data_IF_939050684965
#
_entry.id   IF_939050684965
#
_cell.length_a   1.000
_cell.length_b   1.000
_cell.length_c   1.000
_cell.angle_alpha   90.00
_cell.angle_beta   90.00
_cell.angle_gamma   90.00
#
_symmetry.space_group_name_H-M   'P 1'
#
loop_
_entity.id
_entity.type
_entity.pdbx_description
1 polymer ?
#
# COMPACT_ATOMS: atom_id res chain seq x y z
N UNK A 1 -12.25 -10.66 -54.87
CA UNK A 1 -11.64 -11.55 -55.99
C UNK A 1 -10.64 -10.74 -57.17
N UNK A 2 -9.77 -11.99 -57.25
CA UNK A 2 -9.30 -11.87 -58.39
C UNK A 2 -7.64 -10.77 -59.04
N UNK A 3 -6.67 -11.13 -58.85
CA UNK A 3 -5.77 -10.73 -58.46
C UNK A 3 -5.49 -10.64 -60.11
N UNK A 4 -4.19 -9.16 -60.57
CA UNK A 4 -3.24 -9.97 -61.39
C UNK A 4 -1.47 -9.11 -61.24
N UNK A 5 -1.09 -10.17 -61.46
CA UNK A 5 0.63 -10.45 -61.35
C UNK A 5 1.48 -8.91 -62.35
N UNK A 6 2.16 -8.37 -62.19
CA UNK A 6 3.49 -8.55 -63.09
C UNK A 6 5.04 -9.15 -62.11
N UNK A 7 5.42 -9.92 -62.54
CA UNK A 7 7.06 -10.25 -62.09
C UNK A 7 8.05 -9.53 -63.18
N UNK A 8 9.02 -8.99 -62.80
CA UNK A 8 10.43 -8.89 -63.19
C UNK A 8 11.45 -10.20 -63.37
N UNK A 9 12.05 -10.23 -64.21
CA UNK A 9 12.75 -11.45 -64.51
C UNK A 9 14.71 -10.90 -64.09
N UNK A 10 15.36 -12.31 -63.65
CA UNK A 10 16.14 -12.68 -62.88
C UNK A 10 17.42 -11.80 -63.82
N UNK A 11 18.66 -11.97 -63.09
CA UNK A 11 20.26 -12.15 -63.52
C UNK A 11 21.18 -11.37 -64.16
N UNK A 12 21.86 -11.10 -63.09
CA UNK A 12 23.20 -10.83 -63.70
C UNK A 12 24.11 -11.80 -63.19
N UNK A 13 24.69 -12.72 -63.69
CA UNK A 13 26.20 -13.41 -62.87
C UNK A 13 27.25 -12.86 -63.15
N UNK A 14 28.06 -12.92 -62.45
CA UNK A 14 29.37 -12.77 -62.28
C UNK A 14 30.67 -12.80 -61.33
N UNK A 15 30.69 -13.90 -60.23
CA UNK A 15 31.33 -13.99 -59.69
C UNK A 15 32.85 -14.48 -60.19
N UNK A 16 33.57 -13.29 -59.88
CA UNK A 16 35.57 -13.62 -59.56
C UNK A 16 35.55 -13.55 -58.46
N UNK A 17 36.28 -14.75 -58.61
CA UNK A 17 37.10 -15.02 -57.27
C UNK A 17 38.42 -14.64 -56.67
N UNK A 18 38.31 -13.87 -56.23
CA UNK A 18 40.00 -13.32 -55.53
C UNK A 18 39.55 -13.78 -53.92
N UNK A 19 40.94 -14.33 -53.26
CA UNK A 19 40.93 -14.62 -52.43
C UNK A 19 41.58 -13.52 -51.26
N UNK A 20 41.17 -12.92 -49.82
CA UNK A 20 42.29 -12.69 -48.79
C UNK A 20 41.27 -12.46 -47.38
N UNK A 21 41.98 -13.15 -46.75
CA UNK A 21 42.08 -13.59 -45.27
C UNK A 21 41.17 -11.77 -44.66
N UNK A 22 40.62 -12.18 -43.28
CA UNK A 22 40.51 -10.96 -42.41
C UNK A 22 39.17 -11.78 -41.32
N UNK A 23 39.44 -12.93 -40.44
CA UNK A 23 38.90 -13.25 -39.32
C UNK A 23 38.56 -12.26 -38.13
N UNK A 24 37.26 -11.65 -38.40
CA UNK A 24 37.40 -10.10 -37.56
C UNK A 24 36.32 -11.09 -36.25
N UNK A 25 36.84 -11.63 -35.71
CA UNK A 25 35.80 -11.72 -34.59
C UNK A 25 35.70 -10.64 -33.83
N UNK A 26 34.54 -9.87 -34.33
CA UNK A 26 33.65 -9.05 -33.17
C UNK A 26 33.12 -9.99 -32.00
N UNK A 27 34.33 -9.97 -30.78
CA UNK A 27 33.26 -9.88 -29.68
C UNK A 27 32.96 -8.90 -29.16
N UNK A 28 31.44 -8.92 -29.23
CA UNK A 28 30.50 -7.90 -28.48
C UNK A 28 30.38 -8.15 -26.91
N UNK A 29 31.49 -7.66 -26.20
CA UNK A 29 31.60 -8.26 -24.55
C UNK A 29 30.51 -7.28 -24.04
N UNK A 30 28.85 -8.01 -23.99
CA UNK A 30 28.15 -7.72 -23.14
C UNK A 30 28.54 -7.81 -21.63
N UNK A 31 29.02 -6.44 -21.28
CA UNK A 31 28.75 -5.78 -19.83
C UNK A 31 27.73 -5.82 -19.26
N UNK A 32 26.90 -7.03 -18.60
CA UNK A 32 25.82 -7.08 -17.73
C UNK A 32 26.37 -6.31 -16.22
N UNK A 33 25.55 -5.18 -15.97
CA UNK A 33 25.95 -4.75 -14.94
C UNK A 33 25.93 -5.61 -13.86
N UNK A 34 27.07 -5.95 -13.21
CA UNK A 34 26.55 -7.12 -11.99
C UNK A 34 25.99 -5.80 -10.87
N UNK A 35 24.62 -6.03 -10.95
CA UNK A 35 23.69 -5.46 -10.06
C UNK A 35 23.89 -5.82 -9.01
N UNK A 36 24.78 -5.54 -8.01
CA UNK A 36 25.01 -5.76 -6.24
C UNK A 36 23.57 -5.07 -5.53
N UNK A 37 22.98 -6.02 -5.20
CA UNK A 37 21.41 -5.78 -4.61
C UNK A 37 22.10 -5.59 -3.04
N UNK A 38 21.76 -4.72 -2.56
CA UNK A 38 22.25 -3.56 -1.19
C UNK A 38 21.39 -4.85 -0.09
N UNK A 39 21.94 -4.96 1.58
CA UNK A 39 21.71 -6.20 1.92
C UNK A 39 20.08 -5.60 2.77
N UNK A 40 18.85 -6.22 2.32
CA UNK A 40 17.83 -6.01 3.01
C UNK A 40 17.71 -6.04 4.13
N UNK A 41 17.24 -5.45 5.45
CA UNK A 41 17.12 -5.72 6.71
C UNK A 41 15.92 -5.55 7.19
N UNK A 42 15.78 -6.85 8.35
CA UNK A 42 13.93 -7.04 8.80
C UNK A 42 14.20 -5.98 9.98
N UNK A 43 12.97 -5.35 10.05
CA UNK A 43 12.74 -4.76 11.45
C UNK A 43 11.41 -5.23 12.35
N UNK A 44 11.82 -5.59 13.24
CA UNK A 44 10.64 -6.01 14.37
C UNK A 44 9.97 -5.23 15.22
N UNK A 45 9.05 -4.77 15.06
CA UNK A 45 8.58 -3.98 16.66
C UNK A 45 8.17 -4.78 17.56
N UNK A 46 8.70 -4.01 19.09
CA UNK A 46 8.09 -5.67 20.06
C UNK A 46 7.23 -5.13 20.97
N UNK A 47 6.43 -4.06 20.42
CA UNK A 47 5.48 -3.88 21.13
C UNK A 47 4.15 -3.80 20.08
N UNK A 48 4.09 -3.82 18.91
CA UNK A 48 3.23 -4.23 18.22
C UNK A 48 3.42 -6.02 17.43
N UNK A 49 4.63 -6.20 17.18
CA UNK A 49 4.78 -7.59 16.62
C UNK A 49 4.99 -7.18 15.11
N UNK A 50 4.50 -6.17 14.26
CA UNK A 50 5.06 -5.58 13.02
C UNK A 50 6.29 -6.06 12.81
N UNK A 51 6.31 -6.45 10.86
CA UNK A 51 7.56 -6.88 10.91
C UNK A 51 7.58 -5.70 9.05
N UNK A 52 9.01 -5.00 9.57
CA UNK A 52 8.63 -3.60 8.13
C UNK A 52 10.84 -4.18 7.44
N UNK A 53 10.45 -4.54 6.30
CA UNK A 53 11.73 -4.85 5.21
C UNK A 53 12.10 -3.20 4.49
N UNK A 54 13.95 -2.99 5.03
CA UNK A 54 14.45 -2.08 4.72
C UNK A 54 15.38 -1.63 4.38
N UNK A 55 16.13 -1.29 3.25
CA UNK A 55 17.53 -1.24 2.76
C UNK A 55 18.23 -0.43 3.60
N UNK A 56 17.51 0.65 4.90
CA UNK A 56 18.32 1.51 5.60
C UNK A 56 17.96 1.44 7.21
N UNK A 57 18.97 0.54 7.53
CA UNK A 57 19.01 0.33 9.31
C UNK A 57 18.89 1.38 10.20
N UNK A 58 19.94 2.02 9.67
CA UNK A 58 20.25 3.31 10.78
C UNK A 58 18.91 4.17 11.40
N UNK A 59 17.36 4.28 10.13
CA UNK A 59 16.68 5.04 10.96
C UNK A 59 15.86 4.67 12.08
N UNK A 60 15.71 3.10 12.35
CA UNK A 60 15.68 2.21 13.01
C UNK A 60 16.50 1.89 14.71
N UNK A 61 18.01 2.30 14.22
CA UNK A 61 18.59 1.91 15.02
C UNK A 61 18.89 2.98 16.54
N UNK A 62 17.77 3.84 16.31
CA UNK A 62 17.83 4.86 17.47
C UNK A 62 16.34 5.23 18.11
N UNK A 63 15.34 3.78 17.92
CA UNK A 63 14.19 4.02 18.07
C UNK A 63 14.22 2.25 19.09
N UNK A 64 13.50 3.03 20.07
CA UNK A 64 13.44 2.18 21.41
C UNK A 64 12.42 1.24 21.24
N UNK A 65 12.97 -0.24 21.16
CA UNK A 65 12.02 -1.74 21.17
C UNK A 65 11.83 -1.93 19.57
N UNK A 66 13.12 -1.99 18.84
CA UNK A 66 13.11 -2.40 17.42
C UNK A 66 14.38 -3.38 17.49
N UNK A 67 13.88 -4.44 16.91
CA UNK A 67 15.15 -5.26 16.51
C UNK A 67 14.99 -5.10 14.73
N UNK A 68 16.80 -4.97 14.70
CA UNK A 68 16.92 -5.28 13.30
C UNK A 68 17.57 -6.45 12.80
N UNK A 69 17.52 -7.24 12.12
CA UNK A 69 18.50 -8.34 12.10
C UNK A 69 18.39 -8.36 10.11
N UNK A 70 19.72 -8.35 9.54
CA UNK A 70 19.89 -8.31 8.48
C UNK A 70 19.08 -10.02 7.88
N UNK A 71 18.98 -9.75 6.79
CA UNK A 71 18.38 -11.16 5.73
C UNK A 71 19.38 -11.35 4.58
N UNK A 72 19.75 -12.26 4.49
CA UNK A 72 21.04 -12.85 3.45
C UNK A 72 19.44 -13.74 2.51
N UNK A 73 19.05 -12.76 1.53
CA UNK A 73 18.82 -13.38 0.28
C UNK A 73 19.54 -13.45 -0.81
N UNK A 74 20.07 -14.75 -1.24
CA UNK A 74 20.92 -14.50 -2.30
C UNK A 74 19.69 -15.15 -3.55
N UNK A 75 19.73 -14.59 -4.42
CA UNK A 75 19.13 -14.67 -5.78
C UNK A 75 19.56 -15.93 -6.44
N UNK A 76 19.50 -17.21 -6.25
CA UNK A 76 19.83 -18.49 -7.03
C UNK A 76 18.83 -18.85 -7.58
N UNK A 77 19.30 -18.83 -8.96
CA UNK A 77 18.27 -19.37 -10.06
C UNK A 77 18.14 -20.79 -9.27
N UNK A 78 17.12 -21.14 -9.57
CA UNK A 78 15.96 -22.50 -9.01
C UNK A 78 17.29 -24.02 -8.40
N UNK A 79 16.58 -23.69 -7.21
CA UNK A 79 16.69 -25.39 -7.04
C UNK A 79 16.06 -25.46 -5.43
N UNK A 80 14.76 -26.27 -5.61
CA UNK A 80 13.67 -26.76 -4.34
C UNK A 80 14.85 -26.85 -3.27
N UNK A 81 14.55 -26.92 -2.26
CA UNK A 81 14.64 -27.69 -0.79
C UNK A 81 15.67 -27.44 -0.26
N UNK A 82 15.33 -27.28 0.98
CA UNK A 82 15.64 -27.69 2.49
C UNK A 82 15.96 -26.55 3.85
N UNK A 83 14.68 -27.29 4.65
CA UNK A 83 14.93 -26.68 5.75
C UNK A 83 16.21 -26.95 6.87
N UNK A 84 16.93 -25.96 7.33
CA UNK A 84 17.56 -25.99 8.15
C UNK A 84 17.77 -25.19 9.89
N UNK A 85 17.37 -25.54 10.95
CA UNK A 85 16.83 -25.02 12.11
C UNK A 85 18.62 -24.47 12.76
N UNK A 86 18.59 -23.22 13.72
CA UNK A 86 18.91 -23.13 14.54
C UNK A 86 20.44 -23.43 15.12
N UNK A 87 21.68 -22.97 15.34
CA UNK A 87 21.96 -22.45 16.51
C UNK A 87 23.21 -21.96 16.83
N UNK A 88 23.74 -21.09 17.39
CA UNK A 88 25.01 -20.63 18.34
C UNK A 88 26.14 -20.85 17.35
N UNK A 89 26.74 -19.47 18.02
CA UNK A 89 27.85 -19.50 19.75
C UNK A 89 28.62 -17.86 19.21
N UNK A 90 28.37 -17.24 20.14
CA UNK A 90 29.37 -16.04 20.58
C UNK A 90 31.08 -16.21 20.31
N UNK A 91 32.04 -15.23 19.88
CA UNK A 91 33.18 -14.70 20.64
C UNK A 91 33.59 -13.70 20.28
N UNK A 92 34.73 -12.35 20.65
CA UNK A 92 35.33 -11.86 20.32
C UNK A 92 36.91 -12.12 19.44
N UNK A 93 37.21 -10.95 18.80
CA UNK A 93 38.08 -10.28 19.21
C UNK A 93 39.76 -10.58 17.98
N UNK A 94 39.62 -9.98 17.12
CA UNK A 94 41.52 -10.11 15.96
C UNK A 94 42.50 -10.42 16.85
N UNK A 95 43.98 -10.03 16.39
CA UNK A 95 44.26 -9.99 14.63
C UNK A 95 45.17 -10.98 13.88
N UNK A 96 45.95 -10.85 12.45
CA UNK A 96 47.13 -10.90 12.18
C UNK A 96 47.28 -11.13 10.79
N UNK A 97 48.14 -10.18 10.28
CA UNK A 97 48.91 -10.01 8.84
C UNK A 97 49.54 -11.66 8.84
N UNK A 98 50.10 -11.73 7.81
CA UNK A 98 50.72 -11.23 6.46
C UNK A 98 50.72 -12.36 5.36
N UNK A 99 50.97 -12.33 3.92
CA UNK A 99 52.00 -11.84 3.09
C UNK A 99 52.25 -11.16 2.28
N UNK A 100 53.29 -10.54 1.48
CA UNK A 100 52.84 -9.29 0.15
C UNK A 100 54.46 -9.96 -0.76
N UNK A 101 53.91 -9.56 -1.66
CA UNK A 101 54.47 -9.32 -3.35
C UNK A 101 55.80 -9.96 -3.92
N UNK A 102 56.03 -10.04 -5.39
CA UNK A 102 56.88 -8.74 -5.54
C UNK A 102 55.92 -7.97 -7.07
N UNK A 103 56.72 -6.88 -7.22
CA UNK A 103 56.17 -5.59 -8.03
C UNK A 103 56.47 -5.83 -9.38
N UNK A 104 55.81 -4.75 -10.39
CA UNK A 104 56.62 -3.95 -11.26
C UNK A 104 56.02 -2.48 -11.79
N UNK A 105 56.27 -1.70 -11.84
CA UNK A 105 55.70 -0.48 -12.10
C UNK A 105 55.36 0.03 -14.01
N UNK A 106 53.82 0.58 -13.89
CA UNK A 106 54.65 1.86 -15.50
C UNK A 106 53.39 2.86 -14.55
N UNK A 107 53.91 4.17 -14.47
CA UNK A 107 53.31 5.34 -14.55
C UNK A 107 52.56 5.63 -15.32
N UNK A 108 51.35 6.10 -14.77
CA UNK A 108 49.81 6.73 -15.58
C UNK A 108 49.44 7.52 -14.36
N UNK A 109 49.77 8.89 -14.48
CA UNK A 109 49.26 9.83 -13.96
C UNK A 109 47.63 9.73 -15.19
N UNK A 110 46.37 9.84 -14.21
CA UNK A 110 45.50 10.35 -14.56
C UNK A 110 44.79 10.62 -13.16
N UNK A 111 44.52 12.27 -13.61
CA UNK A 111 43.79 13.09 -12.24
C UNK A 111 42.61 12.71 -11.45
N UNK A 112 42.63 12.35 -9.81
CA UNK A 112 41.46 12.61 -9.18
C UNK A 112 40.90 14.29 -9.53
N UNK A 113 39.62 13.84 -10.69
CA UNK A 113 38.87 15.12 -10.93
C UNK A 113 37.91 13.89 -9.82
N UNK A 114 38.09 14.27 -8.52
CA UNK A 114 37.12 14.91 -7.40
C UNK A 114 37.07 16.06 -7.91
N UNK A 115 36.03 15.94 -8.92
CA UNK A 115 35.03 17.78 -8.87
C UNK A 115 33.98 17.23 -7.83
N UNK A 116 34.58 17.90 -7.10
CA UNK A 116 33.48 18.57 -5.72
C UNK A 116 33.10 19.72 -7.23
N UNK A 117 32.58 20.16 -8.09
CA UNK A 117 31.54 20.70 -8.70
C UNK A 117 30.59 21.27 -7.72
N UNK A 118 30.84 22.38 -7.24
CA UNK A 118 29.91 22.81 -6.07
C UNK A 118 28.64 23.00 -7.03
N UNK A 119 27.40 21.77 -7.58
CA UNK A 119 26.57 21.68 -8.28
C UNK A 119 25.51 22.96 -7.70
N UNK A 120 24.96 23.45 -8.72
CA UNK A 120 24.01 24.86 -8.25
C UNK A 120 22.66 24.24 -7.53
N UNK A 121 22.56 24.93 -6.55
CA UNK A 121 21.26 24.44 -5.78
C UNK A 121 19.86 23.96 -6.77
N UNK A 122 19.59 22.72 -6.82
CA UNK A 122 18.33 22.41 -7.53
C UNK A 122 16.95 23.03 -7.02
N UNK A 123 16.14 23.67 -7.38
CA UNK A 123 14.86 23.98 -7.12
C UNK A 123 13.81 22.77 -7.83
N UNK A 124 13.61 22.30 -6.61
CA UNK A 124 12.45 21.16 -7.00
C UNK A 124 11.22 21.71 -6.36
N UNK A 125 10.51 21.60 -7.49
CA UNK A 125 8.93 21.13 -7.42
C UNK A 125 8.42 20.02 -7.19
N UNK A 126 7.73 20.06 -5.91
CA UNK A 126 7.23 19.01 -5.20
C UNK A 126 5.68 19.18 -5.35
N UNK A 127 4.88 18.59 -5.49
CA UNK A 127 3.35 18.27 -5.56
C UNK A 127 2.79 17.06 -5.18
N UNK A 128 1.42 17.05 -4.35
CA UNK A 128 0.84 15.94 -3.71
C UNK A 128 0.11 15.76 -5.33
N UNK A 129 -0.38 14.79 -5.97
CA UNK A 129 -1.11 14.33 -7.25
C UNK A 129 -2.28 13.60 -6.76
N UNK A 130 -2.17 12.42 -5.47
CA UNK A 130 -2.78 11.74 -4.66
C UNK A 130 -3.01 12.15 -2.69
N UNK A 131 -4.00 12.56 -2.47
CA UNK A 131 -5.50 12.99 -3.05
C UNK A 131 -5.21 14.31 -3.47
N UNK A 132 -5.73 15.01 -4.42
CA UNK A 132 -5.72 16.13 -5.57
C UNK A 132 -6.13 17.28 -4.19
N UNK A 133 -7.09 16.85 -3.69
CA UNK A 133 -7.74 18.02 -3.19
C UNK A 133 -7.93 17.68 -1.58
N UNK A 134 -8.55 18.19 -0.70
CA UNK A 134 -9.38 17.98 0.76
C UNK A 134 -10.16 17.25 0.61
N UNK A 135 -10.11 15.77 1.30
CA UNK A 135 -10.87 14.69 1.49
C UNK A 135 -11.47 14.06 2.54
N UNK A 136 -12.60 13.32 2.29
CA UNK A 136 -12.73 12.25 3.44
C UNK A 136 -12.66 11.06 3.16
N UNK A 137 -12.09 10.05 3.94
CA UNK A 137 -12.10 8.53 3.81
C UNK A 137 -13.04 7.70 5.12
N UNK A 138 -13.54 6.69 5.26
CA UNK A 138 -14.29 5.92 5.64
C UNK A 138 -13.67 4.47 6.58
N UNK A 139 -13.49 4.58 7.41
CA UNK A 139 -12.86 3.34 8.58
C UNK A 139 -13.67 2.45 8.45
N UNK A 140 -13.36 1.44 8.20
CA UNK A 140 -12.14 0.47 8.19
C UNK A 140 -11.62 0.29 6.66
N UNK A 141 -12.98 0.41 5.88
CA UNK A 141 -12.70 -0.08 4.60
C UNK A 141 -11.79 0.28 3.46
N UNK A 142 -11.93 1.93 3.86
CA UNK A 142 -11.22 2.50 2.22
C UNK A 142 -9.35 2.90 2.98
N UNK A 143 -9.00 2.64 2.24
CA UNK A 143 -7.36 2.96 2.07
C UNK A 143 -7.30 4.91 1.36
N UNK A 144 -6.09 5.45 1.82
CA UNK A 144 -5.74 6.61 1.39
C UNK A 144 -4.43 6.61 0.49
N UNK A 145 -4.54 6.82 -0.99
CA UNK A 145 -3.48 6.69 -1.61
C UNK A 145 -2.81 7.99 -1.67
N UNK A 146 -1.84 8.18 -1.43
CA UNK A 146 -0.66 8.99 -1.38
C UNK A 146 0.18 9.26 -2.71
N UNK A 147 -0.05 9.96 -4.00
CA UNK A 147 0.93 10.23 -4.45
C UNK A 147 1.36 11.36 -5.02
N UNK A 148 3.04 11.22 -5.00
CA UNK A 148 3.72 12.75 -5.48
C UNK A 148 4.64 12.68 -6.57
N UNK A 149 4.40 13.70 -7.09
CA UNK A 149 5.66 14.69 -8.41
C UNK A 149 6.74 15.38 -8.02
N UNK A 150 7.32 14.76 -8.62
CA UNK A 150 8.64 15.90 -8.44
C UNK A 150 9.23 16.17 -9.88
N UNK A 151 9.55 17.75 -9.99
CA UNK A 151 9.98 18.07 -11.11
C UNK A 151 11.42 18.92 -10.43
N UNK A 152 12.62 18.66 -11.34
CA UNK A 152 13.26 18.02 -11.89
C UNK A 152 13.50 16.69 -11.07
N UNK A 153 13.78 15.25 -11.84
CA UNK A 153 14.15 14.09 -11.41
C UNK A 153 15.06 14.09 -10.09
N UNK A 154 14.10 13.61 -9.09
CA UNK A 154 15.28 13.34 -7.95
C UNK A 154 17.38 13.06 -8.16
N UNK A 155 18.00 13.94 -8.06
CA UNK A 155 19.19 13.63 -8.11
C UNK A 155 19.87 12.58 -6.97
N UNK A 156 20.94 11.89 -7.53
CA UNK A 156 21.56 10.66 -7.14
C UNK A 156 21.90 11.31 -5.71
N UNK A 157 20.94 10.38 -4.50
CA UNK A 157 21.17 10.66 -2.95
C UNK A 157 19.99 11.52 -2.15
N UNK A 158 19.30 12.17 -3.29
CA UNK A 158 18.34 13.44 -2.59
C UNK A 158 17.02 11.79 -2.41
N UNK A 159 16.23 11.95 -1.42
CA UNK A 159 15.20 11.05 -1.47
C UNK A 159 13.86 11.92 -0.63
N UNK A 160 12.71 11.14 -0.87
CA UNK A 160 11.63 11.82 -0.49
C UNK A 160 10.89 10.86 0.50
N UNK A 161 10.51 11.27 1.40
CA UNK A 161 9.65 10.58 2.37
C UNK A 161 7.91 10.99 2.89
N UNK A 162 7.42 10.11 2.82
CA UNK A 162 5.80 10.76 2.85
C UNK A 162 5.40 10.51 4.65
N UNK A 163 5.21 11.25 5.24
CA UNK A 163 4.32 11.54 6.79
C UNK A 163 2.71 11.57 6.99
N UNK A 164 2.86 10.65 7.85
CA UNK A 164 1.22 11.02 8.51
C UNK A 164 1.07 11.45 9.86
N UNK A 165 1.00 12.43 10.04
CA UNK A 165 0.70 13.54 11.59
C UNK A 165 2.30 13.82 12.18
N UNK A 166 3.50 13.34 11.13
CA UNK A 166 4.61 13.49 11.62
C UNK A 166 5.14 11.94 11.68
N UNK A 167 4.44 11.31 11.55
CA UNK A 167 4.94 10.10 11.59
C UNK A 167 5.45 9.18 10.20
N UNK A 168 6.99 8.85 9.51
CA UNK A 168 7.00 8.28 8.31
C UNK A 168 6.45 7.21 8.11
N UNK A 169 5.73 7.55 6.91
CA UNK A 169 4.73 6.01 6.36
C UNK A 169 5.07 5.57 5.18
N UNK A 170 5.94 6.40 4.06
CA UNK A 170 6.85 5.33 3.06
C UNK A 170 8.06 6.71 2.90
N UNK A 171 8.55 5.81 2.02
CA UNK A 171 9.91 6.51 1.67
C UNK A 171 9.49 6.16 -0.01
N UNK A 172 9.32 7.38 -1.05
CA UNK A 172 9.53 7.35 -2.28
C UNK A 172 8.44 8.57 -2.62
N UNK A 173 7.51 8.27 -3.74
CA UNK A 173 6.68 9.20 -4.58
C UNK A 173 5.47 8.35 -4.28
N UNK A 174 4.75 7.77 -3.12
CA UNK A 174 3.39 6.85 -3.27
C UNK A 174 4.10 6.28 -2.33
N UNK A 175 2.41 6.48 -1.43
CA UNK A 175 2.26 5.25 -0.53
C UNK A 175 0.68 4.76 -0.61
N UNK A 176 0.08 3.81 0.50
CA UNK A 176 -0.90 3.66 0.50
C UNK A 176 -1.43 3.05 1.94
N UNK A 177 -2.09 3.81 2.84
CA UNK A 177 -2.41 4.15 4.33
C UNK A 177 -3.72 3.14 4.59
N UNK A 178 -3.58 2.49 5.41
CA UNK A 178 -5.20 2.03 5.59
C UNK A 178 -5.86 2.53 6.74
N UNK A 179 -6.31 3.71 6.36
CA UNK A 179 -7.69 3.96 7.30
C UNK A 179 -8.32 3.00 8.37
N UNK A 180 -8.02 2.04 8.87
CA UNK A 180 -8.24 0.71 9.88
C UNK A 180 -7.58 1.59 11.33
N UNK A 181 -5.72 2.21 10.51
CA UNK A 181 -5.02 2.32 11.68
C UNK A 181 -5.02 3.89 11.86
N UNK A 182 -5.67 4.19 11.39
CA UNK A 182 -5.86 5.77 11.91
C UNK A 182 -7.13 6.25 12.64
N UNK A 183 -6.94 6.52 13.80
CA UNK A 183 -8.17 7.41 14.72
C UNK A 183 -9.05 8.35 13.33
N UNK A 184 -10.45 8.42 13.77
CA UNK A 184 -11.31 9.48 13.11
C UNK A 184 -10.76 11.22 13.60
N UNK A 185 -10.85 11.58 11.99
CA UNK A 185 -10.18 13.09 12.77
C UNK A 185 -9.84 13.79 11.66
N UNK A 186 -9.37 14.85 11.86
CA UNK A 186 -8.32 15.61 10.86
C UNK A 186 -6.85 14.68 10.71
N UNK A 187 -6.28 14.56 9.83
CA UNK A 187 -5.22 13.95 9.52
C UNK A 187 -4.25 15.16 8.25
N UNK A 188 -2.68 15.37 8.68
CA UNK A 188 -1.89 16.47 7.77
C UNK A 188 -1.42 14.86 7.14
N UNK A 189 -1.04 14.95 5.99
CA UNK A 189 -0.17 14.32 4.68
C UNK A 189 0.90 15.09 4.42
N UNK A 190 2.32 15.11 4.79
CA UNK A 190 3.20 16.18 4.61
C UNK A 190 4.21 15.08 3.59
N UNK A 191 4.81 15.27 2.62
CA UNK A 191 6.03 15.10 1.47
C UNK A 191 7.21 15.99 1.77
N UNK A 192 8.25 15.42 1.96
CA UNK A 192 9.44 16.06 2.07
C UNK A 192 10.33 15.78 1.28
N UNK A 193 11.18 16.24 0.38
CA UNK A 193 12.25 16.39 -0.18
C UNK A 193 13.53 16.41 1.03
N UNK A 194 14.18 15.45 1.46
CA UNK A 194 15.48 15.66 1.90
C UNK A 194 16.78 15.00 0.91
N UNK A 195 17.83 16.07 0.87
CA UNK A 195 19.01 15.73 0.36
C UNK A 195 19.54 14.98 0.53
N UNK A 196 20.94 14.76 0.55
CA UNK A 196 22.20 13.51 0.73
C UNK A 196 22.79 13.70 2.44
N UNK A 197 22.26 15.51 2.51
CA UNK A 197 22.81 15.19 4.70
C UNK A 197 21.82 14.98 5.21
N UNK A 198 20.34 14.47 4.76
CA UNK A 198 19.42 14.67 5.40
C UNK A 198 18.55 16.25 5.55
N UNK A 199 19.06 16.90 5.33
CA UNK A 199 18.27 18.46 5.47
C UNK A 199 17.17 18.22 4.44
N UNK A 200 16.58 19.30 4.40
CA UNK A 200 15.09 19.89 3.87
C UNK A 200 15.29 20.35 2.76
N UNK A 201 15.01 20.25 1.54
CA UNK A 201 15.03 20.94 0.19
C UNK A 201 13.54 21.37 -0.03
N UNK A 202 12.62 20.70 0.25
CA UNK A 202 11.33 20.99 -0.44
C UNK A 202 10.10 20.23 0.50
N UNK A 203 9.24 20.73 0.63
CA UNK A 203 7.73 20.21 1.39
C UNK A 203 6.77 20.56 0.88
N UNK A 204 5.47 19.79 1.81
CA UNK A 204 4.03 20.25 0.96
C UNK A 204 3.31 19.27 1.48
N UNK A 205 1.87 19.94 2.08
CA UNK A 205 1.39 19.61 2.94
C UNK A 205 0.04 18.92 2.72
N UNK A 206 -1.03 18.35 3.00
CA UNK A 206 -2.40 18.03 2.34
C UNK A 206 -2.88 17.23 3.54
N UNK A 207 -4.14 18.15 4.13
CA UNK A 207 -5.26 17.25 5.07
C UNK A 207 -6.45 16.59 4.16
N UNK A 208 -6.54 16.07 5.20
CA UNK A 208 -7.24 14.37 4.99
C UNK A 208 -8.21 14.33 6.24
N UNK A 209 -9.31 13.95 5.82
CA UNK A 209 -10.38 13.31 6.82
C UNK A 209 -10.60 12.05 6.92
N UNK A 210 -10.55 11.31 8.24
CA UNK A 210 -10.89 9.91 8.88
C UNK A 210 -12.38 9.98 9.40
N UNK A 211 -13.54 9.22 9.16
CA UNK A 211 -14.86 8.79 9.53
C UNK A 211 -15.01 8.01 10.02
N UNK A 212 -15.50 7.59 11.14
CA UNK A 212 -16.01 6.12 11.24
C UNK A 212 -17.33 5.97 10.58
N UNK A 213 -17.89 4.03 10.62
CA UNK A 213 -18.57 3.41 9.79
C UNK A 213 -19.88 3.43 11.16
N UNK A 214 -20.72 4.59 11.37
CA UNK A 214 -21.97 4.21 11.89
C UNK A 214 -22.94 3.52 11.53
N UNK A 215 -22.93 3.20 10.06
CA UNK A 215 -24.34 2.48 9.69
C UNK A 215 -24.85 1.22 10.63
N UNK A 216 -23.69 0.63 10.77
CA UNK A 216 -24.13 -1.29 12.16
C UNK A 216 -24.89 -0.37 13.22
N UNK A 217 -24.34 0.61 13.69
CA UNK A 217 -25.18 1.22 15.07
C UNK A 217 -26.47 1.84 14.91
N UNK A 218 -26.56 2.71 13.67
CA UNK A 218 -27.86 3.12 13.76
C UNK A 218 -28.56 2.06 12.95
N UNK A 219 -28.84 1.26 12.14
CA UNK A 219 -29.31 -0.17 12.11
C UNK A 219 -29.73 -0.73 13.45
N UNK A 220 -28.72 -1.15 14.12
CA UNK A 220 -29.11 -2.20 15.29
C UNK A 220 -30.18 -1.02 16.12
N UNK A 221 -29.73 0.13 16.21
CA UNK A 221 -30.78 1.18 17.58
C UNK A 221 -32.19 1.06 16.65
N UNK A 222 -31.97 1.75 15.19
CA UNK A 222 -33.49 0.95 14.17
C UNK A 222 -34.55 -0.28 14.72
N UNK A 223 -33.92 -1.40 14.70
CA UNK A 223 -34.09 -2.60 14.81
C UNK A 223 -34.40 -2.86 15.91
N UNK A 224 -33.89 -2.58 17.63
CA UNK A 224 -34.09 -2.04 18.38
C UNK A 224 -35.57 -1.54 18.90
N UNK A 225 -35.54 -0.09 18.22
CA UNK A 225 -36.54 0.74 18.21
C UNK A 225 -38.08 -0.06 17.53
N UNK A 226 -37.87 -0.92 16.64
CA UNK A 226 -38.61 -1.65 15.79
C UNK A 226 -39.40 -2.86 16.82
N UNK A 227 -38.52 -3.52 17.42
CA UNK A 227 -38.85 -4.60 18.67
C UNK A 227 -39.22 -4.35 19.72
N UNK A 228 -38.84 -3.14 19.88
CA UNK A 228 -39.40 -2.32 21.54
C UNK A 228 -40.97 -1.98 20.93
N UNK A 229 -41.01 -1.35 19.70
CA UNK A 229 -42.55 -0.73 19.45
C UNK A 229 -43.06 -1.66 18.75
N UNK A 230 -42.79 -2.91 18.59
CA UNK A 230 -43.74 -3.80 18.45
C UNK A 230 -43.73 -4.79 20.07
N UNK A 231 -43.18 -5.04 20.80
CA UNK A 231 -43.06 -5.49 22.07
C UNK A 231 -44.58 -4.78 22.70
N UNK A 232 -44.45 -3.45 22.78
CA UNK A 232 -45.84 -2.54 23.36
C UNK A 232 -46.88 -2.61 22.42
N UNK A 233 -47.05 -3.20 21.37
CA UNK A 233 -48.27 -3.38 20.51
C UNK A 233 -49.53 -4.27 21.95
N UNK A 234 -50.56 -4.27 21.93
CA UNK A 234 -51.76 -4.22 22.18
C UNK A 234 -52.09 -6.20 21.30
N UNK A 235 -52.23 -7.03 22.12
CA UNK A 235 -51.99 -8.54 21.65
C UNK A 235 -52.99 -8.80 20.38
N UNK A 236 -54.07 -7.94 19.43
CA UNK A 236 -54.88 -8.22 18.64
C UNK A 236 -54.54 -7.33 17.69
N UNK A 237 -53.35 -6.50 18.01
CA UNK A 237 -52.30 -5.89 16.61
C UNK A 237 -51.40 -6.63 16.14
N UNK A 238 -50.97 -7.28 17.05
CA UNK A 238 -49.70 -8.55 16.98
C UNK A 238 -50.13 -9.17 16.04
N UNK A 239 -51.27 -9.89 16.14
CA UNK A 239 -52.12 -11.07 15.57
C UNK A 239 -51.98 -10.36 14.23
N UNK A 240 -53.23 -9.32 14.22
CA UNK A 240 -52.85 -8.83 12.48
C UNK A 240 -51.89 -8.59 11.78
N UNK A 241 -50.47 -8.09 12.28
CA UNK A 241 -49.26 -8.38 11.70
C UNK A 241 -48.89 -9.31 11.41
N UNK A 242 -48.88 -10.28 12.03
CA UNK A 242 -48.66 -11.74 12.36
C UNK A 242 -49.38 -12.09 10.71
N UNK A 243 -50.92 -12.03 11.12
CA UNK A 243 -51.96 -12.69 9.55
C UNK A 243 -51.56 -11.67 8.44
N UNK A 244 -50.86 -10.67 8.42
CA UNK A 244 -50.19 -9.95 7.25
C UNK A 244 -49.14 -10.06 6.82
N UNK A 245 -48.15 -10.64 7.48
CA UNK A 245 -46.71 -11.08 7.33
C UNK A 245 -46.95 -13.05 6.51
N UNK A 246 -48.29 -13.61 6.95
CA UNK A 246 -48.25 -14.77 6.68
C UNK A 246 -49.13 -14.87 4.96
N UNK A 247 -49.26 -13.45 4.88
CA UNK A 247 -49.88 -13.23 3.43
C UNK A 247 -51.36 -13.82 3.60
N UNK A 248 -51.95 -13.72 5.07
CA UNK A 248 -53.70 -13.64 5.01
C UNK A 248 -54.37 -12.43 5.40
N UNK A 249 -54.58 -11.72 4.34
CA UNK A 249 -55.29 -10.61 5.17
C UNK A 249 -56.98 -10.71 5.52
N UNK A 250 -57.16 -10.69 6.72
CA UNK A 250 -58.58 -10.77 6.79
C UNK A 250 -59.16 -9.65 6.26
N UNK A 251 -60.22 -9.92 5.76
CA UNK A 251 -61.24 -8.54 5.58
C UNK A 251 -61.36 -7.74 6.35
N UNK A 252 -61.07 -6.35 6.10
CA UNK A 252 -61.16 -5.66 7.53
C UNK A 252 -62.73 -4.74 7.56
N UNK A 253 -63.71 -4.82 6.53
CA UNK A 253 -64.80 -4.11 6.23
C UNK A 253 -65.76 -4.53 7.34
N UNK A 254 -65.49 -5.69 8.38
CA UNK A 254 -66.67 -6.37 9.31
C UNK A 254 -66.29 -5.69 10.80
N UNK A 255 -65.38 -5.21 11.36
CA UNK A 255 -64.89 -4.25 12.33
C UNK A 255 -65.42 -2.57 13.33
N UNK A 256 -65.77 -2.37 11.88
CA UNK A 256 -66.97 -0.81 11.81
C UNK A 256 -67.76 -0.65 12.54
N UNK A 257 -68.72 -1.83 12.43
CA UNK A 257 -69.74 -1.67 12.92
C UNK A 257 -70.41 -1.71 14.39
N UNK A 258 -70.50 -0.66 15.28
CA UNK A 258 -70.74 -0.54 16.98
C UNK A 258 -71.76 -1.46 16.73
N UNK A 259 -71.44 -2.62 17.85
CA UNK A 259 -72.83 -3.53 18.31
C UNK A 259 -73.25 -2.72 19.23
N UNK A 260 -74.51 -2.50 18.90
CA UNK A 260 -75.78 -1.47 19.35
C UNK A 260 -75.82 -2.37 20.95
N UNK A 261 -75.52 -2.39 21.71
CA UNK A 261 -75.85 -2.84 23.21
C UNK A 261 -77.73 -2.74 22.91
N UNK A 262 -78.24 -4.30 23.05
CA UNK A 262 -80.01 -4.99 23.43
C UNK A 262 -79.93 -4.21 24.36
N UNK A 263 -80.63 -3.43 24.93
CA UNK A 263 -80.89 -2.91 26.29
C UNK A 263 -81.50 -4.46 26.58
N UNK A 264 -80.89 -4.75 27.55
CA UNK A 264 -81.55 -5.61 29.15
C UNK A 264 -82.56 -5.24 29.60
N UNK A 265 -83.72 -5.61 29.23
CA UNK A 265 -85.08 -5.67 29.71
C UNK A 265 -84.99 -6.25 31.02
N UNK A 266 -85.45 -5.84 32.25
CA UNK A 266 -85.86 -5.99 33.12
C UNK A 266 -86.70 -6.87 33.77
N UNK A 267 -86.54 -8.37 33.89
CA UNK A 267 -87.92 -9.02 34.65
C UNK A 267 -87.90 -8.96 35.91
N UNK A 268 -88.88 -7.89 36.58
CA UNK A 268 -88.99 -8.12 38.16
C UNK A 268 -89.08 -9.90 38.85
N UNK A 269 -88.76 -9.94 40.22
CA UNK A 269 -88.77 -11.40 41.02
C UNK A 269 -90.05 -11.28 41.61
N UNK A 270 -90.78 -12.17 40.97
CA UNK A 270 -92.49 -12.74 41.86
C UNK A 270 -92.24 -13.24 42.94
N UNK A 271 -92.52 -12.58 44.04
CA UNK A 271 -92.85 -12.54 45.56
C UNK A 271 -93.72 -13.82 45.75
N UNK A 272 -93.18 -14.25 47.10
CA UNK A 272 -93.89 -15.03 48.04
C UNK A 272 -94.10 -16.82 46.92
#
# INVERSE_FOLDING_TARGET
MSSSLKSTVFLNKGLSLSLLTGLIISTASLYAPMTNAAAIYKVVDEKTGQVTFTDRPQNYEQQAGKQISQTSVMTGSDSVGANSSSQTNNANNQPVNTTQAPAANTTGTTANSDTTANKAPINYQLTITEPSEERAYRRPVQSIDVKVQVKPALQAGDSVSIYLDGNEVAQGLSASIATVDILPGAHNIKAVIKNKKGQVAKQVERTVYVIQNTQTLQKKKKLAEQLLAYQRLPWHQKVLLKLRQDGKQPNMLSFTKPIADKPMTLEEPIKK
#
